data_IF_153661469226
#
_entry.id   IF_153661469226
#
_cell.length_a   1.000
_cell.length_b   1.000
_cell.length_c   1.000
_cell.angle_alpha   90.00
_cell.angle_beta   90.00
_cell.angle_gamma   90.00
#
_symmetry.space_group_name_H-M   'P 1'
#
loop_
_entity.id
_entity.type
_entity.pdbx_description
1 polymer ?
#
# COMPACT_ATOMS: atom_id res chain seq x y z
N UNK A 1 69.95 -29.62 -29.84
CA UNK A 1 69.08 -28.52 -29.90
C UNK A 1 68.06 -29.26 -29.03
N UNK A 2 67.42 -28.88 -27.56
CA UNK A 2 66.49 -29.61 -26.56
C UNK A 2 65.62 -28.67 -26.76
N UNK A 3 64.96 -29.10 -26.72
CA UNK A 3 63.29 -28.32 -26.42
C UNK A 3 62.36 -29.30 -25.83
N UNK A 4 62.22 -29.15 -24.11
CA UNK A 4 61.44 -29.45 -23.07
C UNK A 4 60.25 -29.48 -23.62
N UNK A 5 59.39 -30.54 -23.68
CA UNK A 5 57.85 -30.50 -24.13
C UNK A 5 57.36 -30.67 -22.45
N UNK A 6 56.69 -29.89 -21.56
CA UNK A 6 56.37 -30.45 -20.34
C UNK A 6 54.93 -30.84 -20.42
N UNK A 7 54.78 -31.85 -19.52
CA UNK A 7 52.99 -32.54 -19.07
C UNK A 7 52.23 -31.42 -18.50
N UNK A 8 51.45 -30.99 -19.24
CA UNK A 8 50.29 -30.68 -18.12
C UNK A 8 49.85 -31.65 -17.50
N UNK A 9 50.19 -31.40 -16.37
CA UNK A 9 49.79 -32.40 -14.91
C UNK A 9 48.08 -32.02 -14.81
N UNK A 10 47.76 -33.03 -14.44
CA UNK A 10 45.88 -33.05 -13.61
C UNK A 10 45.03 -32.62 -14.72
N UNK A 11 44.27 -33.33 -15.26
CA UNK A 11 42.51 -33.04 -15.78
C UNK A 11 42.20 -33.05 -13.92
N UNK A 12 40.97 -32.11 -13.31
CA UNK A 12 39.89 -32.33 -12.31
C UNK A 12 39.13 -33.71 -13.01
N UNK A 13 39.25 -33.77 -12.41
CA UNK A 13 38.27 -35.61 -12.58
C UNK A 13 36.87 -34.78 -12.02
N UNK A 14 36.32 -34.63 -13.13
CA UNK A 14 34.92 -34.44 -13.97
C UNK A 14 33.44 -34.80 -12.04
N UNK A 15 33.45 -33.70 -11.38
CA UNK A 15 32.57 -33.87 -10.65
C UNK A 15 31.47 -34.20 -11.24
N UNK A 16 30.46 -34.68 -11.71
CA UNK A 16 29.27 -34.97 -11.83
C UNK A 16 28.53 -33.92 -11.15
N UNK A 17 27.70 -32.86 -11.97
CA UNK A 17 27.11 -31.65 -11.27
C UNK A 17 26.27 -32.96 -10.42
N UNK A 18 25.61 -32.16 -9.06
CA UNK A 18 24.69 -33.37 -8.16
C UNK A 18 23.28 -33.38 -9.77
N UNK A 19 22.91 -34.50 -9.81
CA UNK A 19 21.65 -34.70 -10.51
C UNK A 19 20.31 -34.49 -10.16
N UNK A 20 19.47 -33.15 -10.76
CA UNK A 20 18.68 -32.10 -10.02
C UNK A 20 17.80 -32.81 -9.58
N UNK A 21 17.52 -33.14 -7.93
CA UNK A 21 16.08 -33.49 -7.49
C UNK A 21 14.72 -32.91 -8.27
N UNK A 22 13.88 -33.73 -8.31
CA UNK A 22 12.80 -33.78 -9.06
C UNK A 22 11.82 -33.14 -7.92
N UNK A 23 11.09 -31.82 -8.51
CA UNK A 23 10.19 -31.37 -7.05
C UNK A 23 8.46 -31.31 -7.32
N UNK A 24 7.84 -31.77 -6.90
CA UNK A 24 6.91 -32.05 -6.90
C UNK A 24 5.70 -31.24 -5.89
N UNK A 25 5.12 -30.19 -6.47
CA UNK A 25 4.60 -29.07 -5.82
C UNK A 25 2.84 -29.64 -5.87
N UNK A 26 2.43 -30.20 -4.83
CA UNK A 26 1.13 -30.67 -5.18
C UNK A 26 0.17 -29.28 -4.15
N UNK A 27 -1.19 -29.13 -4.77
CA UNK A 27 -1.80 -28.20 -4.83
C UNK A 27 -3.49 -28.63 -4.83
N UNK A 28 -3.89 -28.48 -3.78
CA UNK A 28 -5.26 -28.60 -3.44
C UNK A 28 -6.28 -27.46 -4.39
N UNK A 29 -7.38 -28.44 -4.50
CA UNK A 29 -8.74 -27.51 -4.94
C UNK A 29 -9.48 -26.61 -4.36
N UNK A 30 -10.27 -25.85 -3.93
CA UNK A 30 -11.74 -25.16 -3.37
C UNK A 30 -11.88 -25.69 -1.86
N UNK A 31 -11.29 -27.14 -1.77
CA UNK A 31 -11.83 -27.82 -0.64
C UNK A 31 -11.23 -28.12 0.62
N UNK A 32 -9.99 -27.40 1.00
CA UNK A 32 -9.35 -27.09 1.86
C UNK A 32 -8.68 -28.56 2.36
N UNK A 33 -8.50 -29.46 1.59
CA UNK A 33 -7.62 -30.60 2.10
C UNK A 33 -6.47 -30.09 2.59
N UNK A 34 -6.35 -31.39 3.69
CA UNK A 34 -5.06 -31.01 4.63
C UNK A 34 -3.47 -31.61 4.17
N UNK A 35 -2.39 -30.86 4.95
CA UNK A 35 -1.26 -31.46 4.14
C UNK A 35 -1.15 -33.00 4.41
N UNK A 36 -2.06 -33.61 5.34
CA UNK A 36 -1.57 -34.59 6.02
C UNK A 36 -2.23 -35.95 3.98
N UNK A 37 -3.65 -35.44 3.93
CA UNK A 37 -4.39 -36.11 3.10
C UNK A 37 -3.86 -35.61 1.60
N UNK A 38 -2.83 -34.19 1.63
CA UNK A 38 -2.42 -34.45 0.38
C UNK A 38 -1.13 -34.90 -0.16
N UNK A 39 0.25 -35.21 1.02
CA UNK A 39 1.07 -36.05 1.20
C UNK A 39 0.94 -37.32 1.66
N UNK A 40 -0.19 -38.10 1.96
CA UNK A 40 -0.52 -39.27 2.43
C UNK A 40 0.30 -39.38 3.43
N UNK A 41 0.42 -38.78 4.60
CA UNK A 41 1.53 -38.97 5.31
C UNK A 41 0.81 -38.30 6.75
N UNK A 42 0.96 -39.28 7.95
CA UNK A 42 0.09 -38.52 9.26
C UNK A 42 1.33 -37.33 9.97
N UNK A 43 2.68 -37.50 9.81
CA UNK A 43 3.59 -36.35 9.91
C UNK A 43 3.89 -35.59 9.07
N UNK A 44 3.26 -34.58 8.59
CA UNK A 44 3.59 -33.49 7.96
C UNK A 44 4.40 -32.44 8.99
N UNK A 45 5.38 -31.22 8.28
CA UNK A 45 6.30 -30.29 8.79
C UNK A 45 6.06 -29.10 7.89
N UNK A 46 5.57 -28.00 8.27
CA UNK A 46 5.69 -26.85 7.27
C UNK A 46 7.32 -26.42 7.51
N UNK A 47 7.68 -26.52 6.34
CA UNK A 47 9.09 -25.88 5.74
C UNK A 47 8.92 -24.72 5.47
N UNK A 48 7.82 -23.85 5.03
CA UNK A 48 8.23 -22.87 4.80
C UNK A 48 6.27 -21.63 4.36
N UNK A 49 6.52 -20.67 5.02
CA UNK A 49 5.21 -19.87 5.10
C UNK A 49 4.10 -19.30 6.59
N UNK A 50 3.19 -19.25 6.48
CA UNK A 50 2.84 -19.15 8.04
C UNK A 50 1.32 -20.02 7.98
N UNK A 51 0.76 -19.31 8.71
CA UNK A 51 -0.72 -20.28 9.02
C UNK A 51 -1.45 -19.72 8.12
N UNK A 52 -1.47 -18.58 7.03
CA UNK A 52 -2.46 -18.09 5.95
C UNK A 52 -2.13 -19.17 4.78
N UNK A 53 -0.94 -19.25 4.66
CA UNK A 53 -0.61 -20.04 3.17
C UNK A 53 1.10 -20.75 3.87
N UNK A 54 0.80 -22.07 3.47
CA UNK A 54 2.07 -22.77 3.77
C UNK A 54 2.79 -23.59 2.98
N UNK A 55 4.08 -24.14 2.97
CA UNK A 55 4.36 -25.29 2.30
C UNK A 55 4.83 -26.30 3.54
N UNK A 56 4.14 -27.27 2.83
CA UNK A 56 4.69 -28.39 4.01
C UNK A 56 5.36 -29.80 3.42
N UNK A 57 5.86 -30.22 4.15
CA UNK A 57 6.59 -31.72 3.07
C UNK A 57 6.33 -32.72 4.47
N UNK A 58 6.68 -33.94 4.13
CA UNK A 58 6.63 -35.23 5.29
C UNK A 58 7.84 -35.00 6.08
N UNK A 59 8.00 -35.30 7.05
CA UNK A 59 8.67 -35.44 8.04
C UNK A 59 10.02 -36.08 7.70
N UNK A 60 10.17 -36.95 7.38
CA UNK A 60 10.84 -38.43 6.97
C UNK A 60 12.06 -37.03 6.13
N UNK A 61 11.21 -36.98 4.77
CA UNK A 61 12.37 -36.35 3.51
C UNK A 61 13.41 -34.58 4.15
N UNK A 62 12.25 -34.46 5.73
CA UNK A 62 13.31 -33.27 5.96
C UNK A 62 14.39 -33.90 6.49
N UNK A 63 14.22 -35.08 7.59
CA UNK A 63 15.10 -35.49 7.79
C UNK A 63 16.47 -35.89 7.47
N UNK A 64 16.08 -36.38 6.34
CA UNK A 64 16.95 -36.79 4.99
C UNK A 64 17.64 -35.77 4.50
N UNK A 65 17.42 -34.51 4.48
CA UNK A 65 17.96 -33.11 3.98
C UNK A 65 19.14 -33.09 5.34
N UNK A 66 19.12 -33.18 6.60
CA UNK A 66 19.78 -32.62 7.66
C UNK A 66 20.79 -33.53 7.45
N UNK A 67 20.21 -34.75 7.34
CA UNK A 67 21.34 -36.33 7.78
C UNK A 67 22.49 -36.69 6.30
N UNK A 68 22.18 -35.42 5.13
CA UNK A 68 22.88 -35.37 4.12
C UNK A 68 23.28 -34.48 4.22
N UNK A 69 23.71 -33.38 5.01
CA UNK A 69 24.98 -32.48 5.09
C UNK A 69 25.83 -32.51 5.73
N UNK A 70 26.12 -34.05 6.71
CA UNK A 70 27.00 -34.04 7.57
C UNK A 70 27.53 -35.45 6.98
N UNK A 71 27.51 -36.04 6.18
CA UNK A 71 28.15 -37.84 5.71
C UNK A 71 29.18 -37.57 4.49
N UNK A 72 30.27 -37.64 4.99
CA UNK A 72 31.35 -37.44 3.46
C UNK A 72 31.26 -39.25 3.01
N UNK A 73 32.06 -39.53 2.09
CA UNK A 73 31.50 -40.18 0.84
C UNK A 73 31.91 -41.74 1.38
N UNK A 74 31.04 -42.55 1.99
CA UNK A 74 30.93 -43.72 1.65
C UNK A 74 29.67 -44.04 2.34
N UNK A 75 28.71 -44.73 1.13
CA UNK A 75 28.22 -46.29 1.43
C UNK A 75 26.86 -46.58 1.02
N UNK A 76 26.31 -46.61 0.06
CA UNK A 76 24.96 -47.71 -0.27
C UNK A 76 23.89 -46.94 -0.32
N UNK A 77 23.00 -47.48 -1.39
CA UNK A 77 22.04 -46.96 -1.62
C UNK A 77 20.72 -47.30 -0.68
N UNK A 78 20.67 -45.94 0.29
CA UNK A 78 20.04 -45.60 1.71
C UNK A 78 18.46 -45.80 0.79
N UNK A 79 17.40 -46.61 1.34
CA UNK A 79 15.65 -46.43 0.97
C UNK A 79 15.43 -45.59 0.19
N UNK A 80 15.61 -44.86 -0.53
CA UNK A 80 14.73 -44.29 -2.07
C UNK A 80 13.80 -45.53 -2.28
N UNK A 81 13.08 -46.25 -1.85
CA UNK A 81 11.72 -47.42 -1.96
C UNK A 81 11.08 -46.50 -3.22
N UNK A 82 11.73 -45.54 -4.17
CA UNK A 82 11.46 -45.27 -5.68
C UNK A 82 12.34 -44.08 -5.87
N UNK A 83 13.33 -43.82 -6.96
CA UNK A 83 13.16 -42.59 -7.22
C UNK A 83 12.45 -41.56 -7.96
N UNK A 84 11.26 -41.40 -6.73
CA UNK A 84 10.39 -40.33 -7.17
C UNK A 84 10.94 -39.22 -6.61
N UNK A 85 10.32 -37.96 -7.03
CA UNK A 85 10.25 -36.45 -6.73
C UNK A 85 10.17 -35.90 -5.58
N UNK A 86 10.79 -35.39 -4.64
CA UNK A 86 10.17 -34.75 -3.29
C UNK A 86 9.05 -34.05 -3.54
N UNK A 87 8.29 -34.25 -2.64
CA UNK A 87 6.39 -33.61 -2.49
C UNK A 87 6.29 -32.90 -1.56
N UNK A 88 6.28 -31.67 -1.81
CA UNK A 88 5.69 -30.45 -1.06
C UNK A 88 4.28 -30.43 -1.01
N UNK A 89 3.52 -29.91 -0.04
CA UNK A 89 1.95 -29.85 -0.02
C UNK A 89 2.32 -28.10 0.02
N UNK A 90 1.19 -27.64 -1.01
CA UNK A 90 1.10 -26.10 -0.52
C UNK A 90 -0.03 -26.07 -0.23
N UNK A 91 -0.59 -25.56 1.01
CA UNK A 91 -2.04 -25.31 1.23
C UNK A 91 -1.93 -23.88 1.30
N UNK A 92 -3.23 -23.56 0.94
CA UNK A 92 -3.72 -21.77 0.94
C UNK A 92 -5.21 -21.81 1.36
N UNK A 93 -5.85 -22.43 1.44
CA UNK A 93 -7.13 -22.65 1.96
C UNK A 93 -7.60 -21.24 3.24
N UNK A 94 -6.51 -21.01 4.62
CA UNK A 94 -7.22 -19.68 4.60
C UNK A 94 -6.70 -18.51 4.44
N UNK A 95 -6.43 -18.37 2.78
CA UNK A 95 -6.66 -17.31 2.02
C UNK A 95 -7.94 -17.15 1.42
N UNK A 96 -8.96 -17.77 0.98
CA UNK A 96 -10.37 -17.95 0.98
C UNK A 96 -11.14 -17.82 1.62
N UNK A 97 -10.93 -18.65 3.22
CA UNK A 97 -12.03 -18.90 4.10
C UNK A 97 -11.52 -18.53 5.23
N UNK A 98 -12.00 -17.82 6.15
CA UNK A 98 -11.46 -17.50 7.28
C UNK A 98 -12.04 -15.76 8.08
N UNK A 99 -11.58 -15.50 8.66
CA UNK A 99 -12.28 -14.36 9.87
C UNK A 99 -13.56 -13.32 9.02
N UNK A 100 -14.11 -12.86 10.16
CA UNK A 100 -15.78 -12.16 9.50
C UNK A 100 -14.78 -10.73 9.26
N UNK A 101 -13.79 -10.42 9.94
CA UNK A 101 -13.37 -9.19 9.54
C UNK A 101 -13.11 -9.07 7.61
N UNK A 102 -13.13 -9.81 7.07
CA UNK A 102 -13.24 -9.87 5.30
C UNK A 102 -13.82 -9.40 4.86
N UNK A 103 -15.36 -9.65 5.56
CA UNK A 103 -16.22 -8.13 5.26
C UNK A 103 -15.92 -6.80 5.00
N UNK A 104 -15.00 -6.34 5.82
CA UNK A 104 -14.80 -4.86 5.64
C UNK A 104 -13.98 -4.44 4.06
N UNK A 105 -13.61 -6.10 3.10
CA UNK A 105 -12.77 -5.99 2.19
C UNK A 105 -13.69 -5.60 1.11
N UNK A 106 -15.05 -5.55 1.30
CA UNK A 106 -16.30 -4.70 0.52
C UNK A 106 -15.90 -3.68 0.09
N UNK A 107 -15.71 -2.67 1.27
CA UNK A 107 -15.10 -1.66 1.03
C UNK A 107 -13.60 -1.00 -0.27
N UNK A 108 -12.91 -2.54 -0.06
CA UNK A 108 -11.75 -2.21 -1.06
C UNK A 108 -12.24 -2.77 -2.29
N UNK A 109 -13.40 -3.58 -2.54
CA UNK A 109 -13.25 -4.48 -4.05
C UNK A 109 -13.53 -3.75 -5.08
N UNK A 110 -13.84 -2.11 -5.17
CA UNK A 110 -13.28 -1.46 -6.52
C UNK A 110 -11.33 -1.62 -6.59
N UNK A 111 -10.50 -1.50 -5.60
CA UNK A 111 -9.72 -1.67 -5.80
C UNK A 111 -8.81 -3.09 -5.85
N UNK A 112 -9.69 -3.67 -5.57
CA UNK A 112 -9.51 -5.49 -5.91
C UNK A 112 -9.69 -5.61 -7.33
N UNK A 113 -10.55 -5.39 -7.89
CA UNK A 113 -10.73 -5.50 -9.28
C UNK A 113 -10.25 -4.71 -9.97
N UNK A 114 -9.70 -3.32 -9.68
CA UNK A 114 -8.42 -2.58 -10.63
C UNK A 114 -6.84 -3.50 -10.70
N UNK A 115 -7.15 -3.99 -9.20
CA UNK A 115 -6.01 -5.15 -9.19
C UNK A 115 -5.80 -6.42 -10.31
N UNK A 116 -6.80 -6.40 -10.19
CA UNK A 116 -7.02 -7.85 -10.94
C UNK A 116 -6.91 -7.11 -12.86
N UNK A 117 -7.41 -6.26 -13.19
CA UNK A 117 -7.47 -5.94 -14.22
C UNK A 117 -5.62 -5.68 -14.74
N UNK A 118 -4.97 -5.48 -13.79
CA UNK A 118 -3.55 -5.27 -14.26
C UNK A 118 -3.21 -7.32 -15.04
N UNK A 119 -3.69 -8.13 -14.25
CA UNK A 119 -3.00 -9.66 -14.44
C UNK A 119 -3.99 -9.66 -15.34
N UNK A 120 -5.31 -8.91 -15.92
CA UNK A 120 -5.87 -9.84 -17.28
C UNK A 120 -5.30 -9.19 -18.44
N UNK A 121 -4.08 -8.61 -18.18
CA UNK A 121 -3.76 -7.40 -19.25
C UNK A 121 -3.50 -8.41 -20.58
N UNK A 122 -4.11 -8.42 -21.89
CA UNK A 122 -3.89 -8.94 -23.24
C UNK A 122 -2.04 -9.64 -23.36
N UNK A 123 -1.84 -10.18 -23.58
CA UNK A 123 -0.36 -10.66 -24.41
C UNK A 123 -0.18 -10.04 -25.67
N UNK A 124 -0.06 -8.82 -25.97
CA UNK A 124 0.18 -8.59 -27.06
C UNK A 124 1.88 -7.86 -27.75
N UNK A 125 2.51 -8.97 -27.81
CA UNK A 125 3.69 -8.33 -28.30
C UNK A 125 4.25 -7.69 -29.22
N UNK A 126 3.06 -7.22 -30.13
CA UNK A 126 3.21 -6.86 -31.19
C UNK A 126 2.67 -5.39 -31.07
N UNK A 127 2.07 -4.54 -30.65
CA UNK A 127 1.83 -3.68 -29.49
C UNK A 127 1.67 -2.90 -28.37
N UNK A 128 3.74 -2.65 -27.84
CA UNK A 128 4.17 -2.40 -26.59
C UNK A 128 3.74 -0.83 -26.07
N UNK A 129 2.98 -0.21 -27.41
CA UNK A 129 2.74 1.22 -27.06
C UNK A 129 0.99 0.94 -26.05
N UNK A 130 0.77 -0.01 -26.77
CA UNK A 130 -1.03 -0.05 -25.89
C UNK A 130 -0.82 -1.10 -24.74
N UNK A 131 -0.25 -1.57 -24.81
CA UNK A 131 0.33 -2.38 -23.07
C UNK A 131 0.86 -1.63 -22.31
N UNK A 132 1.75 -0.39 -22.78
CA UNK A 132 2.19 0.80 -21.56
C UNK A 132 0.45 1.26 -21.39
N UNK A 133 0.03 1.73 -22.26
CA UNK A 133 -1.53 2.68 -22.19
C UNK A 133 -2.09 1.82 -21.43
N UNK A 134 -2.65 0.90 -21.12
CA UNK A 134 -3.03 0.27 -20.45
C UNK A 134 -2.54 -0.07 -19.53
N UNK A 135 -1.28 -0.61 -18.72
CA UNK A 135 -0.92 0.00 -17.72
C UNK A 135 -1.06 1.33 -16.94
N UNK A 136 -0.82 2.68 -17.75
CA UNK A 136 -0.52 3.90 -17.05
C UNK A 136 -2.47 3.63 -16.66
N UNK A 137 -2.94 3.48 -17.67
CA UNK A 137 -4.63 3.83 -17.13
C UNK A 137 -4.84 2.79 -15.73
N UNK A 138 -4.70 1.60 -15.61
CA UNK A 138 -5.21 1.09 -14.68
C UNK A 138 -4.43 1.50 -13.39
N UNK A 139 -3.23 1.91 -13.64
CA UNK A 139 -2.43 2.52 -12.00
C UNK A 139 -3.15 4.47 -12.49
N UNK A 140 -3.73 4.89 -13.05
CA UNK A 140 -4.41 6.14 -12.96
C UNK A 140 -5.97 6.26 -12.49
N UNK A 141 -6.57 5.27 -12.91
CA UNK A 141 -7.64 4.41 -12.51
C UNK A 141 -8.02 4.01 -10.65
N UNK A 142 -6.63 3.19 -10.41
CA UNK A 142 -6.48 3.02 -8.62
C UNK A 142 -5.78 4.54 -8.13
N UNK A 143 -5.26 5.15 -8.58
CA UNK A 143 -5.48 6.72 -7.93
C UNK A 143 -6.41 7.71 -7.96
N UNK A 144 -7.48 7.46 -8.93
CA UNK A 144 -8.78 8.06 -8.83
C UNK A 144 -9.53 7.40 -7.64
N UNK A 145 -9.37 6.25 -7.41
CA UNK A 145 -9.97 5.34 -6.75
C UNK A 145 -9.95 5.63 -5.04
N UNK A 146 -8.28 6.22 -5.08
CA UNK A 146 -8.05 6.63 -3.67
C UNK A 146 -8.52 7.85 -3.55
N UNK A 147 -8.46 9.02 -4.32
CA UNK A 147 -8.78 10.63 -4.71
C UNK A 147 -10.11 10.40 -4.14
N UNK A 148 -11.30 9.24 -4.75
CA UNK A 148 -12.89 9.43 -4.42
C UNK A 148 -12.63 8.80 -3.18
N UNK A 149 -12.31 7.64 -3.05
CA UNK A 149 -12.51 7.26 -1.45
C UNK A 149 -11.80 7.80 -0.20
N UNK A 150 -11.18 8.82 -0.33
CA UNK A 150 -10.72 9.84 0.98
C UNK A 150 -11.43 10.87 0.56
N UNK A 151 -12.07 11.16 -0.64
CA UNK A 151 -12.61 12.80 -0.70
C UNK A 151 -14.31 12.72 -0.20
N UNK A 152 -15.03 10.91 -0.29
CA UNK A 152 -15.79 10.59 0.78
C UNK A 152 -15.90 10.70 1.86
N UNK A 153 -14.78 10.33 2.51
CA UNK A 153 -14.06 10.22 3.76
C UNK A 153 -14.76 11.91 4.30
N UNK A 154 -13.82 12.57 3.52
CA UNK A 154 -13.68 14.37 3.97
C UNK A 154 -15.33 14.47 3.33
N UNK A 155 -16.08 14.75 2.91
CA UNK A 155 -17.40 14.90 2.62
C UNK A 155 -18.22 14.58 3.88
N UNK A 156 -18.14 13.23 4.07
CA UNK A 156 -18.72 13.37 5.90
C UNK A 156 -18.11 13.87 6.96
N UNK A 157 -17.11 13.95 6.60
CA UNK A 157 -16.17 14.61 7.94
C UNK A 157 -16.55 16.26 7.93
N UNK A 158 -15.95 16.37 7.01
CA UNK A 158 -15.83 18.17 7.05
C UNK A 158 -16.96 18.94 6.20
N UNK A 159 -17.76 18.23 5.38
CA UNK A 159 -18.66 19.22 5.20
C UNK A 159 -20.40 18.72 6.29
N UNK A 160 -20.44 17.22 5.87
CA UNK A 160 -21.84 17.10 6.66
C UNK A 160 -21.44 17.24 8.74
N UNK A 161 -20.59 16.78 9.15
CA UNK A 161 -20.41 16.64 10.67
C UNK A 161 -20.16 17.90 11.19
N UNK A 162 -18.69 18.20 10.40
CA UNK A 162 -17.87 19.86 10.99
C UNK A 162 -18.22 21.25 10.51
N UNK A 163 -19.08 21.18 9.40
CA UNK A 163 -19.13 22.19 8.74
C UNK A 163 -20.91 22.33 9.01
N UNK A 164 -21.65 21.55 8.51
CA UNK A 164 -23.40 21.78 8.68
C UNK A 164 -23.57 21.65 10.00
N UNK A 165 -23.42 19.95 10.41
CA UNK A 165 -23.99 19.72 11.33
C UNK A 165 -23.63 20.58 13.23
N UNK A 166 -22.55 20.48 13.29
CA UNK A 166 -21.69 21.25 14.37
C UNK A 166 -21.93 22.95 14.13
N UNK A 167 -22.38 23.38 12.86
CA UNK A 167 -22.47 24.56 12.29
C UNK A 167 -24.01 25.29 12.77
N UNK A 168 -24.88 24.22 12.78
CA UNK A 168 -25.96 24.61 12.86
C UNK A 168 -26.59 23.94 14.55
N UNK A 169 -27.37 25.02 15.36
CA UNK A 169 -27.15 24.94 16.95
C UNK A 169 -28.36 23.72 16.98
N UNK A 170 -29.52 22.98 16.27
CA UNK A 170 -30.12 22.27 15.75
C UNK A 170 -29.56 20.85 15.67
N UNK A 171 -28.64 20.64 15.22
CA UNK A 171 -28.32 19.34 14.91
C UNK A 171 -27.03 19.44 15.98
N UNK A 172 -26.59 20.20 16.30
CA UNK A 172 -25.42 19.99 17.49
C UNK A 172 -26.13 19.30 18.91
N UNK A 173 -26.92 20.21 19.15
CA UNK A 173 -28.01 19.77 20.26
C UNK A 173 -28.38 18.34 20.55
N UNK A 174 -28.54 17.94 19.62
CA UNK A 174 -29.43 16.07 19.34
C UNK A 174 -27.62 15.69 19.57
N UNK A 175 -26.89 15.64 19.37
CA UNK A 175 -25.22 15.20 19.33
C UNK A 175 -24.56 15.60 20.12
N UNK A 176 -24.52 15.23 21.72
CA UNK A 176 -23.94 15.49 23.11
C UNK A 176 -22.26 15.75 22.53
N UNK A 177 -21.58 14.48 21.76
CA UNK A 177 -20.15 14.78 21.64
C UNK A 177 -19.76 15.91 20.50
N UNK A 178 -20.93 16.67 20.15
CA UNK A 178 -20.53 17.39 19.19
C UNK A 178 -20.50 19.04 20.04
N UNK A 179 -21.33 18.98 21.17
CA UNK A 179 -21.09 20.02 21.99
C UNK A 179 -19.89 21.28 21.87
N UNK A 180 -18.57 20.71 22.21
CA UNK A 180 -17.79 21.51 22.72
C UNK A 180 -17.39 22.08 21.27
N UNK A 181 -17.80 21.85 20.07
CA UNK A 181 -17.75 22.00 18.69
C UNK A 181 -18.72 23.06 18.43
N UNK A 182 -19.50 23.72 19.48
CA UNK A 182 -20.90 24.96 19.36
C UNK A 182 -19.90 26.25 19.67
N UNK A 183 -20.72 27.26 19.68
CA UNK A 183 -20.54 28.54 19.92
C UNK A 183 -21.13 28.79 21.37
N UNK A 184 -22.22 27.47 21.64
CA UNK A 184 -22.67 27.16 23.10
C UNK A 184 -22.26 26.55 24.06
N UNK A 185 -21.29 26.27 23.70
CA UNK A 185 -19.59 24.91 24.00
C UNK A 185 -19.76 25.41 25.71
N UNK A 186 -19.50 27.02 26.32
CA UNK A 186 -19.21 27.60 27.22
C UNK A 186 -20.24 27.45 27.94
N UNK A 187 -21.59 27.07 27.71
CA UNK A 187 -22.90 27.05 28.72
C UNK A 187 -23.09 25.45 29.90
N UNK A 188 -22.61 24.68 28.83
CA UNK A 188 -23.13 23.59 29.12
C UNK A 188 -21.80 22.39 30.29
N UNK A 189 -23.10 22.55 31.05
CA UNK A 189 -21.96 21.63 32.60
C UNK A 189 -20.83 20.69 32.55
N UNK A 190 -21.10 19.55 31.16
CA UNK A 190 -20.17 18.50 30.76
C UNK A 190 -18.97 19.25 29.99
N UNK A 191 -18.93 20.12 29.27
CA UNK A 191 -17.42 21.34 28.82
C UNK A 191 -16.46 21.41 29.62
N UNK A 192 -17.31 22.26 30.48
CA UNK A 192 -16.35 23.61 31.62
C UNK A 192 -14.94 22.39 31.65
N UNK A 193 -15.88 21.19 32.49
CA UNK A 193 -14.40 20.71 33.14
C UNK A 193 -13.37 19.88 32.21
N UNK A 194 -14.00 19.73 30.32
CA UNK A 194 -12.39 19.60 29.67
C UNK A 194 -12.06 21.06 29.14
N UNK A 195 -12.76 22.12 29.24
CA UNK A 195 -12.27 23.19 28.81
C UNK A 195 -11.42 23.90 29.66
N UNK A 196 -11.63 23.70 30.94
CA UNK A 196 -10.66 23.99 32.32
C UNK A 196 -9.10 23.69 31.83
N UNK A 197 -9.27 22.18 31.72
CA UNK A 197 -8.55 20.83 31.77
C UNK A 197 -7.36 21.38 30.28
N UNK A 198 -7.81 21.91 29.49
CA UNK A 198 -7.10 22.40 28.08
C UNK A 198 -7.11 23.78 27.81
N UNK A 199 -7.40 24.51 29.08
CA UNK A 199 -6.88 25.78 29.15
C UNK A 199 -7.52 26.49 27.84
N UNK A 200 -8.64 26.40 27.46
CA UNK A 200 -9.42 26.73 26.28
C UNK A 200 -10.72 27.28 26.51
N UNK A 201 -10.94 28.70 26.73
CA UNK A 201 -11.94 29.70 27.58
C UNK A 201 -12.81 29.52 25.82
N UNK A 202 -14.02 29.85 26.20
CA UNK A 202 -15.30 29.25 25.37
C UNK A 202 -15.62 29.84 24.01
N UNK A 203 -15.87 29.32 22.95
CA UNK A 203 -15.83 28.92 21.95
C UNK A 203 -14.29 29.17 20.80
N UNK A 204 -13.44 28.37 21.39
CA UNK A 204 -12.71 28.63 20.94
C UNK A 204 -12.75 27.21 19.52
N UNK A 205 -13.08 26.53 20.04
CA UNK A 205 -13.60 25.24 19.00
C UNK A 205 -14.42 25.33 18.06
N UNK A 206 -14.83 26.48 18.04
CA UNK A 206 -16.16 27.09 17.78
C UNK A 206 -16.11 28.42 16.21
N UNK A 207 -14.64 28.30 16.50
CA UNK A 207 -14.30 28.89 14.77
C UNK A 207 -14.83 27.34 13.86
N UNK A 208 -15.18 28.22 12.92
CA UNK A 208 -14.99 27.08 11.34
C UNK A 208 -13.88 26.49 10.91
N UNK A 209 -12.99 27.07 10.62
CA UNK A 209 -11.81 26.63 10.64
C UNK A 209 -10.91 25.28 10.99
N UNK A 210 -11.07 25.91 12.55
CA UNK A 210 -10.60 24.38 13.71
C UNK A 210 -11.37 23.38 14.14
N UNK A 211 -12.55 23.72 13.04
CA UNK A 211 -13.69 22.48 13.81
C UNK A 211 -13.32 21.35 12.28
N UNK A 212 -12.72 22.25 11.47
CA UNK A 212 -12.35 21.27 9.51
C UNK A 212 -11.31 20.49 10.25
N UNK A 213 -10.37 21.71 10.74
CA UNK A 213 -8.70 20.80 11.18
C UNK A 213 -9.08 19.66 12.01
N UNK A 214 -9.62 19.68 12.84
CA UNK A 214 -10.14 18.58 13.99
C UNK A 214 -10.99 17.17 13.45
N UNK A 215 -11.85 17.65 12.53
CA UNK A 215 -12.22 16.83 11.65
C UNK A 215 -11.36 16.29 10.78
N UNK A 216 -10.60 16.72 10.18
CA UNK A 216 -9.57 16.43 8.86
C UNK A 216 -8.84 14.95 9.77
N UNK A 217 -8.98 14.45 11.02
CA UNK A 217 -8.32 13.97 11.77
C UNK A 217 -9.12 12.30 11.29
N UNK A 218 -10.30 12.42 10.74
CA UNK A 218 -10.91 11.23 10.56
C UNK A 218 -10.77 11.02 9.14
N UNK A 219 -10.18 11.36 7.84
CA UNK A 219 -9.89 10.35 7.07
C UNK A 219 -8.50 11.11 7.31
N UNK A 220 -7.38 11.64 8.04
CA UNK A 220 -6.40 11.33 8.43
C UNK A 220 -6.03 9.91 9.14
N UNK A 221 -7.51 9.66 9.83
CA UNK A 221 -7.01 8.26 10.36
C UNK A 221 -7.12 7.17 9.50
N UNK A 222 -8.47 7.05 8.49
CA UNK A 222 -8.37 6.38 7.45
C UNK A 222 -7.32 5.80 6.68
N UNK A 223 -6.42 6.92 6.51
CA UNK A 223 -5.14 7.44 5.57
C UNK A 223 -4.33 5.81 6.10
N UNK A 224 -3.84 6.85 7.79
CA UNK A 224 -3.12 5.97 8.42
C UNK A 224 -3.30 4.42 8.75
N UNK A 225 -4.82 3.82 8.80
CA UNK A 225 -4.77 2.43 8.80
C UNK A 225 -4.47 1.94 7.41
N UNK A 226 -4.77 2.93 6.25
CA UNK A 226 -4.79 1.82 4.66
C UNK A 226 -3.27 1.91 4.86
N UNK A 227 -2.53 2.91 5.15
CA UNK A 227 -0.94 3.04 5.19
C UNK A 227 -0.23 1.76 6.16
N UNK A 228 -0.64 1.93 6.94
CA UNK A 228 0.14 0.14 7.88
C UNK A 228 -0.69 -0.88 7.67
N UNK A 229 -1.44 -1.05 7.10
CA UNK A 229 -2.51 -2.61 6.57
C UNK A 229 -1.13 -2.58 5.05
N UNK A 230 -0.90 -1.56 4.46
CA UNK A 230 -0.06 -1.58 3.21
C UNK A 230 1.10 -1.95 3.73
N UNK A 231 1.99 -1.15 4.42
CA UNK A 231 3.17 -1.38 5.00
C UNK A 231 3.41 -2.87 5.17
N UNK A 232 2.38 -3.37 6.63
CA UNK A 232 1.88 -4.58 7.14
C UNK A 232 2.36 -5.98 5.94
N UNK A 233 1.47 -5.90 5.18
CA UNK A 233 1.49 -6.84 3.72
C UNK A 233 2.95 -6.81 3.02
N UNK A 234 3.11 -5.79 2.75
CA UNK A 234 4.35 -6.18 1.71
C UNK A 234 5.43 -6.03 2.21
N UNK A 235 5.89 -5.78 3.81
CA UNK A 235 6.94 -6.23 4.76
C UNK A 235 6.75 -7.76 4.93
N UNK A 236 5.60 -8.28 5.09
CA UNK A 236 5.63 -9.80 4.85
C UNK A 236 5.49 -10.48 3.59
N UNK A 237 4.90 -10.03 2.26
CA UNK A 237 5.19 -11.07 1.18
C UNK A 237 5.79 -10.33 0.46
N UNK A 238 6.44 -9.44 0.19
CA UNK A 238 7.21 -8.36 -0.90
C UNK A 238 8.22 -7.73 -0.61
N UNK A 239 9.09 -8.33 0.79
CA UNK A 239 10.13 -7.95 1.23
C UNK A 239 11.34 -8.88 0.73
N UNK A 240 10.62 -10.03 0.61
CA UNK A 240 11.41 -11.38 0.56
C UNK A 240 12.80 -11.03 -0.57
N UNK A 241 13.54 -11.52 -0.85
CA UNK A 241 14.95 -11.49 -1.93
C UNK A 241 14.66 -12.77 -2.35
N UNK A 242 14.48 -12.79 -3.92
CA UNK A 242 14.66 -14.10 -4.81
C UNK A 242 15.90 -14.36 -4.34
N UNK A 243 16.20 -15.65 -3.89
CA UNK A 243 17.65 -16.40 -3.77
C UNK A 243 18.17 -16.72 -5.85
N UNK A 244 19.17 -15.48 -5.90
CA UNK A 244 19.53 -15.92 -7.06
C UNK A 244 20.87 -16.68 -6.81
N UNK A 245 20.58 -17.68 -7.80
CA UNK A 245 21.99 -18.66 -7.55
C UNK A 245 22.47 -18.40 -9.21
N UNK A 246 23.40 -17.61 -9.43
CA UNK A 246 24.38 -17.58 -10.75
C UNK A 246 23.56 -16.26 -11.68
N UNK A 247 24.52 -16.18 -13.14
CA UNK A 247 23.96 -15.47 -13.73
C UNK A 247 22.65 -15.87 -14.17
N UNK A 248 21.80 -14.44 -14.67
CA UNK A 248 20.57 -15.00 -15.21
C UNK A 248 20.88 -15.51 -16.91
N UNK A 249 20.43 -16.69 -16.73
CA UNK A 249 20.26 -17.36 -17.94
C UNK A 249 19.96 -16.48 -19.10
N UNK A 250 20.38 -17.09 -20.26
CA UNK A 250 20.14 -15.98 -21.42
C UNK A 250 18.92 -16.15 -21.84
N UNK A 251 18.13 -15.19 -22.10
CA UNK A 251 16.74 -14.84 -22.60
C UNK A 251 16.41 -15.99 -23.89
N UNK A 252 15.67 -16.77 -23.22
CA UNK A 252 15.20 -18.00 -23.90
C UNK A 252 13.85 -16.97 -25.02
N UNK A 253 13.56 -16.76 -26.26
CA UNK A 253 12.29 -16.04 -26.90
C UNK A 253 10.97 -16.62 -26.58
N UNK A 254 11.28 -17.58 -26.74
CA UNK A 254 9.67 -18.95 -26.42
C UNK A 254 9.67 -18.64 -24.72
N UNK A 255 10.04 -18.32 -23.69
CA UNK A 255 10.25 -18.38 -22.17
C UNK A 255 9.26 -18.03 -21.81
N UNK A 256 7.53 -18.24 -21.10
CA UNK A 256 6.75 -17.90 -20.35
C UNK A 256 6.53 -16.38 -19.58
N UNK A 257 6.03 -15.48 -19.85
CA UNK A 257 6.02 -14.63 -18.94
C UNK A 257 6.61 -14.78 -17.38
N UNK A 258 5.65 -15.60 -17.34
CA UNK A 258 6.06 -16.16 -15.42
C UNK A 258 7.45 -16.95 -14.73
N UNK A 259 8.00 -17.43 -16.25
CA UNK A 259 9.86 -17.48 -16.43
C UNK A 259 10.67 -16.75 -16.18
N UNK A 260 10.11 -15.13 -16.28
CA UNK A 260 11.25 -14.31 -16.29
C UNK A 260 11.54 -13.96 -14.90
N UNK A 261 12.78 -13.86 -14.91
CA UNK A 261 13.17 -13.09 -13.20
C UNK A 261 12.67 -12.42 -12.84
N UNK A 262 12.10 -10.64 -13.40
CA UNK A 262 11.66 -9.40 -12.71
C UNK A 262 10.43 -10.05 -12.67
N UNK A 263 9.27 -10.73 -12.94
CA UNK A 263 7.90 -11.56 -13.45
C UNK A 263 7.70 -11.20 -11.71
N UNK A 264 7.78 -12.22 -10.46
CA UNK A 264 7.59 -12.02 -9.23
C UNK A 264 8.10 -11.27 -8.42
N UNK A 265 9.26 -10.33 -9.20
CA UNK A 265 9.50 -9.40 -8.10
C UNK A 265 9.32 -7.98 -8.20
N UNK A 266 7.93 -7.59 -7.93
CA UNK A 266 7.26 -6.26 -7.92
C UNK A 266 7.95 -5.16 -6.76
N UNK A 267 8.96 -5.03 -5.92
CA UNK A 267 8.91 -4.25 -4.96
C UNK A 267 9.14 -2.96 -4.85
N UNK A 268 10.12 -2.59 -6.08
CA UNK A 268 10.18 -1.29 -6.41
C UNK A 268 8.85 -0.67 -6.52
N UNK A 269 7.96 -1.27 -7.64
CA UNK A 269 6.61 -0.80 -8.10
C UNK A 269 5.81 -0.37 -6.88
N UNK A 270 5.75 -1.59 -6.04
CA UNK A 270 4.40 -1.46 -4.99
C UNK A 270 4.90 -0.28 -3.89
N UNK A 271 6.10 -0.47 -3.66
CA UNK A 271 7.28 0.93 -2.46
C UNK A 271 6.88 2.22 -3.18
N UNK A 272 6.37 2.46 -4.52
CA UNK A 272 6.37 3.38 -5.04
C UNK A 272 5.11 3.86 -4.97
N UNK A 273 3.75 2.89 -5.78
CA UNK A 273 2.73 3.16 -5.49
C UNK A 273 2.29 3.75 -4.45
N UNK A 274 2.63 2.68 -2.92
CA UNK A 274 2.28 2.79 -1.66
C UNK A 274 2.42 4.34 -1.62
N UNK A 275 3.44 4.68 -1.91
CA UNK A 275 4.45 6.17 -1.03
C UNK A 275 3.13 7.19 -2.13
N UNK A 276 2.94 7.10 -3.56
CA UNK A 276 2.34 8.01 -3.95
C UNK A 276 0.82 7.75 -3.71
N UNK A 277 -0.07 6.63 -3.28
CA UNK A 277 -1.53 6.87 -3.34
C UNK A 277 -1.19 7.35 -1.81
N UNK A 278 -0.26 6.98 -0.54
CA UNK A 278 -0.59 7.76 0.74
C UNK A 278 -0.24 9.47 0.21
N UNK A 279 0.67 9.87 -0.63
CA UNK A 279 0.36 11.46 -0.88
C UNK A 279 -0.71 11.41 -1.48
N UNK A 280 -1.00 11.19 -2.75
CA UNK A 280 -2.44 11.57 -2.93
C UNK A 280 -3.70 11.77 -1.82
N UNK A 281 -3.73 10.73 -0.69
CA UNK A 281 -4.70 10.72 0.18
C UNK A 281 -4.48 11.40 1.15
N UNK A 282 -3.34 12.14 1.43
CA UNK A 282 -3.11 13.64 2.24
C UNK A 282 -3.15 14.63 1.95
N UNK A 283 -2.88 14.78 0.36
CA UNK A 283 -3.37 16.25 -0.64
C UNK A 283 -4.37 15.93 -0.70
N UNK A 284 -5.49 15.38 -0.87
CA UNK A 284 -6.87 15.10 -1.09
C UNK A 284 -7.47 15.84 0.28
N UNK A 285 -7.25 15.14 1.30
CA UNK A 285 -7.39 16.02 2.69
C UNK A 285 -7.06 17.15 2.72
N UNK A 286 -5.99 17.62 2.22
CA UNK A 286 -5.32 18.78 2.35
C UNK A 286 -5.60 20.09 1.66
N UNK A 287 -6.40 19.38 0.36
CA UNK A 287 -7.18 20.56 -0.87
C UNK A 287 -8.83 20.58 0.34
N UNK A 288 -9.57 19.47 0.62
CA UNK A 288 -10.23 19.71 1.42
C UNK A 288 -10.59 20.80 2.65
N UNK A 289 -9.71 20.70 3.29
CA UNK A 289 -9.52 21.40 4.24
C UNK A 289 -8.98 22.94 4.06
N UNK A 290 -8.47 23.31 2.74
CA UNK A 290 -7.76 24.15 2.57
C UNK A 290 -9.12 24.94 1.99
N UNK A 291 -9.81 24.32 0.88
CA UNK A 291 -10.88 25.14 0.31
C UNK A 291 -11.69 25.79 0.89
N UNK A 292 -12.60 25.91 1.87
CA UNK A 292 -13.69 26.98 2.81
C UNK A 292 -12.75 27.94 3.04
N UNK A 293 -10.94 27.96 3.54
CA UNK A 293 -10.39 29.00 4.36
C UNK A 293 -10.06 29.99 3.28
N UNK A 294 -9.31 29.67 2.07
CA UNK A 294 -8.88 30.13 1.11
C UNK A 294 -9.92 31.00 0.45
N UNK A 295 -11.53 30.20 0.07
CA UNK A 295 -12.46 30.98 -0.39
C UNK A 295 -12.89 32.11 0.53
N UNK A 296 -13.16 32.11 2.06
CA UNK A 296 -13.03 33.43 2.94
C UNK A 296 -12.01 34.44 2.63
N UNK A 297 -10.68 33.69 2.25
CA UNK A 297 -9.26 34.93 2.43
C UNK A 297 -9.24 35.53 1.34
N UNK A 298 -9.78 35.22 0.26
CA UNK A 298 -9.54 35.36 -1.13
C UNK A 298 -10.58 36.72 -2.18
N UNK A 299 -11.70 36.98 -0.50
CA UNK A 299 -12.20 38.05 -0.57
C UNK A 299 -12.19 39.20 -0.76
N UNK A 300 -12.53 40.49 -0.91
CA UNK A 300 -11.81 42.09 -1.00
C UNK A 300 -12.33 42.62 0.06
N UNK A 301 -10.75 43.15 0.42
CA UNK A 301 -10.88 43.44 1.60
C UNK A 301 -10.43 42.32 2.89
N UNK A 302 -10.35 41.56 2.96
CA UNK A 302 -9.85 40.38 3.96
C UNK A 302 -8.19 40.87 4.03
N UNK A 303 -7.14 40.22 4.99
CA UNK A 303 -6.34 40.50 5.39
C UNK A 303 -4.91 39.62 4.21
N UNK A 304 -3.93 40.61 3.64
CA UNK A 304 -3.47 40.66 2.22
C UNK A 304 -2.10 39.23 2.49
N UNK A 305 -1.54 39.03 3.95
CA UNK A 305 -1.15 38.45 4.13
C UNK A 305 -1.31 37.09 4.23
N UNK A 306 -3.07 36.78 4.53
CA UNK A 306 -3.36 35.50 4.51
C UNK A 306 -3.65 34.83 3.08
N UNK A 307 -4.32 36.23 1.98
CA UNK A 307 -4.16 35.59 0.90
C UNK A 307 -3.29 35.14 -0.11
N UNK A 308 -2.22 36.16 0.65
CA UNK A 308 -0.86 35.59 -0.34
C UNK A 308 -0.28 34.37 -0.11
N UNK A 309 -0.75 33.71 1.80
CA UNK A 309 0.31 32.61 1.98
C UNK A 309 -0.95 31.52 1.41
N UNK A 310 -2.34 32.07 1.41
CA UNK A 310 -3.53 31.13 0.54
C UNK A 310 -3.29 30.48 -1.15
N UNK A 311 -2.48 31.63 -2.10
CA UNK A 311 -2.00 31.36 -3.34
C UNK A 311 -1.10 30.45 -2.79
N UNK A 312 0.53 30.87 -2.34
CA UNK A 312 1.54 30.15 -1.80
C UNK A 312 0.86 28.34 -1.72
N UNK A 313 -0.08 28.45 -0.40
CA UNK A 313 -0.31 27.24 -0.15
C UNK A 313 -0.80 26.55 -1.16
N UNK A 314 -1.87 27.13 -1.93
CA UNK A 314 -2.43 26.58 -3.15
C UNK A 314 -1.32 25.86 -4.03
N UNK A 315 -0.44 26.50 -4.62
CA UNK A 315 0.58 26.22 -5.76
C UNK A 315 1.52 25.17 -5.17
N UNK A 316 1.95 24.76 -3.72
CA UNK A 316 2.42 23.99 -2.87
C UNK A 316 1.48 22.72 -3.18
N UNK A 317 0.19 22.53 -3.07
CA UNK A 317 -0.50 21.54 -3.11
C UNK A 317 -1.09 21.47 -4.64
N UNK A 318 -0.54 22.10 -5.80
CA UNK A 318 -0.86 21.40 -7.04
C UNK A 318 0.13 21.03 -7.73
N UNK A 319 1.41 21.87 -7.23
CA UNK A 319 2.78 20.80 -7.30
C UNK A 319 3.11 19.86 -6.30
N UNK A 320 2.78 19.80 -5.49
CA UNK A 320 2.68 18.13 -4.79
C UNK A 320 1.51 17.12 -5.48
N UNK A 321 0.60 17.45 -5.89
CA UNK A 321 -0.28 16.28 -6.70
C UNK A 321 0.47 16.45 -8.07
N UNK A 322 0.98 17.06 -8.72
CA UNK A 322 1.81 17.08 -10.21
C UNK A 322 2.98 15.84 -9.91
N UNK A 323 3.60 16.19 -9.13
CA UNK A 323 4.39 15.26 -8.29
C UNK A 323 4.21 13.69 -8.42
N UNK A 324 3.04 13.66 -7.67
CA UNK A 324 2.83 12.53 -7.24
C UNK A 324 1.66 11.69 -8.46
N UNK A 325 1.23 12.61 -9.30
CA UNK A 325 0.50 11.88 -10.63
C UNK A 325 2.34 11.46 -11.55
N UNK A 326 3.22 12.21 -11.48
CA UNK A 326 4.01 11.73 -12.31
C UNK A 326 5.14 10.55 -11.30
N UNK A 327 4.93 10.69 -10.74
CA UNK A 327 5.41 9.47 -9.64
C UNK A 327 4.31 7.86 -10.06
N UNK A 328 3.35 8.30 -10.33
CA UNK A 328 1.84 6.94 -11.08
C UNK A 328 2.13 6.99 -12.35
N UNK A 329 2.76 7.74 -13.30
CA UNK A 329 2.75 7.56 -14.67
C UNK A 329 4.60 7.15 -14.94
N UNK A 330 5.26 7.19 -14.16
CA UNK A 330 6.72 6.70 -14.15
C UNK A 330 6.93 5.17 -14.51
N UNK A 331 7.60 4.54 -15.61
CA UNK A 331 7.56 3.37 -15.90
C UNK A 331 8.32 3.02 -14.51
N UNK A 332 7.54 1.34 -13.85
CA UNK A 332 8.43 1.35 -12.88
C UNK A 332 8.74 -0.42 -13.05
N UNK A 333 8.23 -1.40 -13.72
CA UNK A 333 8.10 -2.25 -14.01
C UNK A 333 8.99 -3.15 -15.07
N UNK A 334 10.49 -3.69 -14.85
CA UNK A 334 11.28 -4.07 -16.36
C UNK A 334 10.83 -5.29 -15.81
N UNK A 335 10.08 -6.85 -16.73
CA UNK A 335 10.12 -7.96 -16.32
C UNK A 335 11.01 -8.61 -16.82
N UNK A 336 12.57 -8.66 -17.32
CA UNK A 336 13.69 -9.12 -17.82
C UNK A 336 14.67 -9.33 -16.52
N UNK A 337 14.45 -7.94 -15.30
CA UNK A 337 15.75 -8.06 -14.60
C UNK A 337 15.15 -8.18 -13.07
N UNK A 338 15.82 -8.27 -12.09
CA UNK A 338 15.34 -8.20 -10.87
C UNK A 338 15.65 -6.82 -10.30
N UNK A 339 14.62 -5.85 -10.50
CA UNK A 339 15.01 -4.65 -9.86
C UNK A 339 15.10 -4.04 -8.18
N UNK A 340 16.60 -3.86 -7.51
CA UNK A 340 16.25 -3.54 -6.32
C UNK A 340 16.50 -2.21 -6.22
N UNK A 341 16.80 -1.40 -6.95
CA UNK A 341 16.92 -0.30 -6.62
C UNK A 341 15.85 0.74 -6.17
N UNK A 342 15.26 0.97 -5.05
CA UNK A 342 14.46 1.71 -4.24
C UNK A 342 14.80 3.13 -4.45
N UNK A 343 14.39 4.30 -4.67
CA UNK A 343 14.83 5.35 -4.50
C UNK A 343 14.17 5.96 -3.11
N UNK A 344 14.87 5.83 -2.34
CA UNK A 344 14.98 6.58 -0.84
C UNK A 344 13.88 8.24 -0.66
N UNK A 345 14.62 8.98 -1.34
CA UNK A 345 14.27 10.12 -1.46
C UNK A 345 12.68 10.09 -1.82
N UNK A 346 12.21 9.26 -3.24
CA UNK A 346 10.78 8.89 -3.89
C UNK A 346 9.77 8.68 -2.83
N UNK A 347 10.45 7.65 -1.91
CA UNK A 347 9.90 6.63 -1.14
C UNK A 347 9.38 7.83 0.27
N UNK A 348 10.38 8.57 0.68
CA UNK A 348 9.93 9.10 2.28
C UNK A 348 9.57 11.00 1.89
N UNK A 349 10.25 10.87 0.97
CA UNK A 349 9.57 12.75 0.83
C UNK A 349 8.33 12.97 0.25
N UNK A 350 8.03 11.91 -0.53
CA UNK A 350 6.71 12.47 -1.14
C UNK A 350 5.75 12.56 0.09
N UNK A 351 5.54 11.53 1.04
CA UNK A 351 4.52 10.94 2.08
C UNK A 351 4.49 11.92 3.12
N UNK A 352 5.78 12.42 3.31
CA UNK A 352 6.32 13.27 4.36
C UNK A 352 6.37 14.81 4.10
N UNK A 353 6.26 15.12 2.74
CA UNK A 353 6.13 16.58 1.90
C UNK A 353 4.71 16.70 1.84
N UNK A 354 3.57 15.57 1.67
CA UNK A 354 2.13 15.78 1.56
C UNK A 354 1.75 16.35 2.96
N UNK A 355 1.98 15.02 4.61
CA UNK A 355 1.66 15.04 5.74
C UNK A 355 1.98 16.82 6.03
N UNK A 356 3.59 17.46 5.63
CA UNK A 356 3.91 18.47 6.07
C UNK A 356 2.97 19.53 5.27
N UNK A 357 2.50 19.51 4.20
CA UNK A 357 1.57 20.20 3.71
C UNK A 357 -0.02 19.83 4.39
N UNK A 358 -0.18 19.08 4.88
CA UNK A 358 -1.87 18.81 5.46
C UNK A 358 -1.67 19.58 6.82
N UNK A 359 -0.18 18.95 7.16
CA UNK A 359 0.15 20.18 8.96
C UNK A 359 -0.34 21.37 8.57
N UNK A 360 0.68 21.84 7.49
CA UNK A 360 0.61 23.30 7.36
C UNK A 360 -0.96 24.18 6.93
N UNK A 361 -1.70 23.00 6.06
CA UNK A 361 -3.00 23.78 6.01
C UNK A 361 -4.04 23.53 7.15
N UNK A 362 -3.55 22.37 7.75
CA UNK A 362 -4.13 22.57 9.67
C UNK A 362 -4.13 24.02 9.96
N UNK A 363 -2.92 24.55 10.25
CA UNK A 363 -2.71 25.75 11.22
C UNK A 363 -3.31 27.02 10.02
N UNK A 364 -2.37 26.83 8.98
CA UNK A 364 -3.70 27.55 8.00
C UNK A 364 -5.03 28.31 8.06
N UNK A 365 -5.70 26.84 8.01
CA UNK A 365 -6.86 26.82 8.37
C UNK A 365 -7.68 26.81 9.86
N UNK A 366 -6.99 26.75 10.75
CA UNK A 366 -7.11 26.61 11.97
C UNK A 366 -6.64 28.43 12.38
N UNK A 367 -6.16 28.98 11.67
CA UNK A 367 -5.80 30.03 12.02
C UNK A 367 -7.24 30.96 12.54
N UNK A 368 -7.12 32.24 13.71
CA UNK A 368 -7.99 32.81 14.23
C UNK A 368 -9.24 34.02 12.81
N UNK A 369 -10.63 33.56 12.81
CA UNK A 369 -10.90 34.41 11.85
C UNK A 369 -12.41 34.85 12.48
N UNK A 370 -12.41 35.85 13.03
CA UNK A 370 -13.44 36.11 13.84
C UNK A 370 -14.28 36.49 13.58
N UNK A 371 -14.94 36.40 12.05
CA UNK A 371 -15.98 37.20 11.32
C UNK A 371 -16.31 35.69 10.90
N UNK A 372 -15.62 34.73 10.70
CA UNK A 372 -16.17 33.44 9.56
C UNK A 372 -17.02 32.88 10.54
N UNK A 373 -17.92 32.63 9.72
CA UNK A 373 -19.20 31.51 10.26
C UNK A 373 -19.91 30.57 8.98
N UNK A 374 -20.04 29.59 9.74
CA UNK A 374 -20.69 28.41 8.80
C UNK A 374 -21.78 28.34 8.07
N UNK A 375 -21.85 28.61 6.76
CA UNK A 375 -23.53 28.64 6.24
C UNK A 375 -23.60 28.15 4.95
N UNK A 376 -25.23 27.35 4.80
CA UNK A 376 -24.87 26.31 4.17
C UNK A 376 -24.08 24.74 3.98
N UNK A 377 -23.52 24.96 2.67
CA UNK A 377 -23.02 23.75 2.67
C UNK A 377 -21.36 24.31 2.47
N UNK A 378 -21.06 23.30 2.94
CA UNK A 378 -19.14 23.38 2.73
C UNK A 378 -19.02 24.09 1.04
N UNK A 379 -18.27 24.88 0.81
CA UNK A 379 -17.46 25.33 -0.98
C UNK A 379 -17.05 24.26 -0.94
N UNK A 380 -17.73 23.53 -1.74
CA UNK A 380 -17.14 22.68 -2.98
C UNK A 380 -16.50 22.91 -4.28
N UNK A 381 -15.52 22.62 -4.58
CA UNK A 381 -15.37 23.58 -6.33
C UNK A 381 -16.87 22.90 -7.29
N UNK A 382 -17.53 24.15 -7.54
CA UNK A 382 -18.46 24.16 -7.88
C UNK A 382 -18.05 24.94 -9.38
N UNK A 383 -18.01 24.45 -10.47
CA UNK A 383 -18.05 25.21 -11.94
C UNK A 383 -18.66 26.71 -11.41
N UNK A 384 -18.11 27.34 -11.94
CA UNK A 384 -18.25 28.77 -12.34
C UNK A 384 -19.19 28.48 -13.42
N UNK A 385 -20.97 28.01 -12.89
CA UNK A 385 -21.83 28.27 -14.60
C UNK A 385 -21.99 29.76 -14.54
N UNK A 386 -21.34 30.50 -15.28
CA UNK A 386 -21.69 31.59 -15.70
C UNK A 386 -21.91 31.72 -17.17
#
# INVERSE_FOLDING_TARGET
>A
MERAQERPSGQPAGGRAPEPVDLELLVHGVGGTTPEEMLGEARTVRVAGDDTAAVFRRAEDVSEDVSGAGAGPRGGPGARGGGGPVQEAYVWCNLTSGDAGRALWLLLLPFMVVNLAHWMRPAAPARPRAVRLYGLLVRLIALTLTVLLVAAACEVALDLVAWQCAGARGCARRHFWLAFLTPDAAQGPGVRRWAELLGTSGGWWAQPGRRLALAALVPGGLILLLWYLSHRTWSAYESHRPLVQGPDPAPDPDDSALARPGFWYGRRLVARLRAAHTAAGLLTIAAALATPALRFDHRPGGPGALDILGRLLTACLLAGAGVTVAAVCRRGRDEHRVDQRLDPHLLRQLPLGALTLLLLTALYTGWSRPDWHSTGRLPGPRHSAA
#
